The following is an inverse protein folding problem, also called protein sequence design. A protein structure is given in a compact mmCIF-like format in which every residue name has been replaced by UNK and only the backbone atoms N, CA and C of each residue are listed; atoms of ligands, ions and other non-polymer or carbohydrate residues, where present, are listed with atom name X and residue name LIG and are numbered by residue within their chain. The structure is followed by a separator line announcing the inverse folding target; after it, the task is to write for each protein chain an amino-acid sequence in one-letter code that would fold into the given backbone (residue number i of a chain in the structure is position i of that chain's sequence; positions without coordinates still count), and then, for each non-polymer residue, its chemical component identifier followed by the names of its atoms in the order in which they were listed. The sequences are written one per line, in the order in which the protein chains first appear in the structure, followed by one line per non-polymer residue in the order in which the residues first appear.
data_IF_965839108660
#
_entry.id   IF_965839108660
#
_cell.length_a   1.000
_cell.length_b   1.000
_cell.length_c   1.000
_cell.angle_alpha   90.00
_cell.angle_beta   90.00
_cell.angle_gamma   90.00
#
_symmetry.space_group_name_H-M   'P 1'
#
loop_
_entity.id
_entity.type
_entity.pdbx_description
1 polymer ?
#
# COMPACT_ATOMS: atom_id res chain seq x y z
N UNK A 1 -17.19 25.52 23.72
CA UNK A 1 -16.32 24.01 23.55
C UNK A 1 -16.14 23.60 24.73
N UNK A 2 -16.69 22.78 25.37
CA UNK A 2 -16.37 21.83 27.08
C UNK A 2 -15.00 21.92 26.57
N UNK A 3 -14.22 21.25 27.77
CA UNK A 3 -12.84 21.31 27.57
C UNK A 3 -12.59 19.65 27.35
N UNK A 4 -13.61 18.66 27.09
CA UNK A 4 -13.40 17.70 26.79
C UNK A 4 -13.04 17.77 25.04
N UNK A 5 -14.38 18.48 24.73
CA UNK A 5 -14.38 18.26 23.14
C UNK A 5 -12.84 19.34 22.62
N UNK A 6 -12.61 20.00 23.59
CA UNK A 6 -11.02 20.65 23.17
C UNK A 6 -10.30 19.74 23.17
N UNK A 7 -9.82 18.99 23.95
CA UNK A 7 -9.15 17.83 24.37
C UNK A 7 -8.86 16.94 22.83
N UNK A 8 -10.17 15.96 22.59
CA UNK A 8 -10.43 15.53 21.68
C UNK A 8 -9.94 15.88 20.16
N UNK A 9 -10.16 17.43 20.39
CA UNK A 9 -9.85 17.64 19.08
C UNK A 9 -8.30 18.10 18.87
N UNK A 10 -7.41 18.52 19.89
CA UNK A 10 -5.89 18.55 19.94
C UNK A 10 -5.57 16.98 20.06
N UNK A 11 -6.14 16.07 20.44
CA UNK A 11 -5.89 14.71 20.20
C UNK A 11 -5.64 14.15 18.48
N UNK A 12 -6.85 14.80 17.97
CA UNK A 12 -6.97 14.18 16.99
C UNK A 12 -5.94 14.90 15.76
N UNK A 13 -5.30 15.76 15.95
CA UNK A 13 -4.65 16.88 15.24
C UNK A 13 -3.13 16.15 15.45
N UNK A 14 -2.80 15.98 16.65
CA UNK A 14 -1.52 14.94 17.04
C UNK A 14 -1.59 14.12 15.57
N UNK A 15 -2.61 13.00 15.15
CA UNK A 15 -2.62 12.03 14.61
C UNK A 15 -2.44 12.24 13.10
N UNK A 16 -2.60 13.66 12.86
CA UNK A 16 -2.50 14.04 11.28
C UNK A 16 -0.93 13.95 10.69
N UNK A 17 0.07 14.25 11.34
CA UNK A 17 1.14 13.93 11.31
C UNK A 17 1.47 12.69 10.97
N UNK A 18 1.72 11.86 11.82
CA UNK A 18 1.64 10.33 11.70
C UNK A 18 1.24 9.10 10.35
N UNK A 19 -0.19 10.16 10.00
CA UNK A 19 -1.40 9.62 9.28
C UNK A 19 -0.57 10.20 7.66
N UNK A 20 0.63 11.47 7.61
CA UNK A 20 0.69 11.96 6.37
C UNK A 20 2.21 11.32 6.03
N UNK A 21 2.77 10.73 7.01
CA UNK A 21 4.29 10.82 7.35
C UNK A 21 4.34 8.66 6.60
N UNK A 22 2.37 8.25 7.10
CA UNK A 22 2.24 6.87 6.29
C UNK A 22 1.99 7.06 5.17
N UNK A 23 1.02 7.75 4.33
CA UNK A 23 1.10 7.89 3.10
C UNK A 23 2.27 7.72 2.62
N UNK A 24 3.59 9.26 2.90
CA UNK A 24 4.36 9.04 1.78
C UNK A 24 5.08 8.20 1.94
N UNK A 25 5.00 7.39 3.03
CA UNK A 25 5.87 5.86 3.13
C UNK A 25 5.34 4.79 1.99
N UNK A 26 3.61 4.80 2.28
CA UNK A 26 3.47 3.74 1.66
C UNK A 26 3.22 4.15 0.09
N UNK A 27 3.56 5.34 -0.64
CA UNK A 27 3.83 5.85 -2.00
C UNK A 27 5.20 5.47 -1.87
N UNK A 28 6.09 5.50 -1.03
CA UNK A 28 7.96 4.82 -1.32
C UNK A 28 7.52 4.03 -1.56
N UNK A 29 6.79 2.99 -0.67
CA UNK A 29 6.79 1.20 -1.29
C UNK A 29 6.27 1.18 -2.00
N UNK A 30 5.10 1.94 -2.78
CA UNK A 30 4.38 1.66 -3.88
C UNK A 30 5.26 1.18 -5.43
N UNK A 31 5.93 2.62 -5.66
CA UNK A 31 7.09 3.17 -6.28
C UNK A 31 8.51 1.95 -6.40
N UNK A 32 9.12 1.62 -4.98
CA UNK A 32 10.03 0.42 -5.46
C UNK A 32 8.98 -0.44 -5.69
N UNK A 33 8.34 -1.30 -5.28
CA UNK A 33 7.25 -2.21 -5.46
C UNK A 33 7.22 -2.40 -7.51
N UNK A 34 6.11 -1.40 -7.19
CA UNK A 34 6.22 -1.31 -9.06
C UNK A 34 7.70 -1.14 -10.03
N UNK A 35 8.18 -0.78 -9.16
CA UNK A 35 9.72 -0.92 -10.11
C UNK A 35 10.40 -2.34 -10.06
N UNK A 36 10.38 -2.96 -8.70
CA UNK A 36 10.66 -4.32 -8.61
C UNK A 36 9.97 -5.08 -9.92
N UNK A 37 8.47 -5.12 -10.13
CA UNK A 37 7.79 -5.66 -10.59
C UNK A 37 7.83 -5.30 -12.25
N UNK A 38 8.18 -4.07 -12.47
CA UNK A 38 8.62 -3.38 -13.79
C UNK A 38 9.59 -4.84 -14.41
N UNK A 39 10.55 -4.44 -13.41
CA UNK A 39 11.94 -5.17 -14.44
C UNK A 39 11.23 -6.34 -14.18
N UNK A 40 10.70 -7.06 -12.96
CA UNK A 40 10.51 -8.67 -13.14
C UNK A 40 9.98 -9.16 -14.52
N UNK A 41 8.49 -7.86 -14.82
CA UNK A 41 8.01 -7.98 -15.65
C UNK A 41 8.85 -8.40 -17.45
N UNK A 42 9.93 -7.29 -16.99
CA UNK A 42 10.68 -7.42 -18.56
C UNK A 42 11.32 -8.60 -18.64
N UNK A 43 11.97 -8.81 -17.60
CA UNK A 43 13.25 -10.44 -17.73
C UNK A 43 11.92 -11.68 -17.71
N UNK A 44 10.63 -11.13 -17.51
CA UNK A 44 10.14 -12.80 -17.65
C UNK A 44 9.67 -12.64 -19.48
N UNK A 45 9.13 -11.36 -19.81
CA UNK A 45 8.90 -11.30 -21.51
C UNK A 45 10.76 -11.42 -22.24
N UNK A 46 11.82 -11.23 -21.47
CA UNK A 46 12.65 -11.43 -22.14
C UNK A 46 13.39 -13.21 -22.47
N UNK A 47 12.88 -13.97 -21.64
CA UNK A 47 12.83 -15.13 -21.38
C UNK A 47 13.68 -15.81 -20.23
N UNK A 48 14.14 -14.32 -19.49
CA UNK A 48 15.61 -14.56 -18.78
C UNK A 48 15.26 -14.48 -17.06
N UNK A 49 13.84 -14.98 -17.39
CA UNK A 49 13.49 -14.30 -16.05
C UNK A 49 13.86 -16.10 -14.67
N UNK A 50 14.64 -15.85 -13.80
CA UNK A 50 14.90 -16.82 -13.40
C UNK A 50 13.94 -16.83 -11.77
N UNK A 51 13.13 -17.85 -11.89
CA UNK A 51 12.73 -18.24 -10.78
C UNK A 51 12.67 -18.07 -9.68
N UNK A 52 12.58 -17.03 -8.68
CA UNK A 52 13.05 -17.21 -6.92
C UNK A 52 12.36 -17.77 -6.25
N UNK A 53 11.48 -18.59 -7.14
CA UNK A 53 10.30 -19.99 -6.24
C UNK A 53 11.00 -21.00 -6.89
N UNK A 54 11.35 -20.93 -8.18
CA UNK A 54 12.53 -22.43 -8.11
C UNK A 54 13.71 -22.36 -7.46
N UNK A 55 14.13 -21.11 -7.40
CA UNK A 55 15.75 -21.31 -6.75
C UNK A 55 15.61 -21.82 -5.08
N UNK A 56 14.21 -21.07 -4.53
CA UNK A 56 14.25 -21.68 -3.11
C UNK A 56 13.48 -23.10 -3.13
N UNK A 57 12.81 -23.76 -3.87
CA UNK A 57 12.51 -24.93 -3.78
C UNK A 57 13.87 -25.83 -4.29
N UNK A 58 14.39 -25.56 -5.21
CA UNK A 58 15.96 -26.17 -5.47
C UNK A 58 16.76 -26.32 -4.00
N UNK A 59 16.88 -25.35 -3.34
CA UNK A 59 17.80 -25.69 -1.95
C UNK A 59 17.11 -25.89 -0.78
N UNK A 60 15.38 -26.00 -0.75
CA UNK A 60 14.84 -25.90 0.61
C UNK A 60 13.99 -27.63 0.74
N UNK A 61 13.65 -28.57 -0.62
CA UNK A 61 13.22 -29.97 -1.02
C UNK A 61 11.71 -29.49 -0.13
N UNK A 62 11.11 -28.18 -0.09
CA UNK A 62 9.83 -27.49 1.22
C UNK A 62 8.30 -28.01 0.56
N UNK A 63 7.39 -29.02 1.10
CA UNK A 63 6.23 -29.25 0.93
C UNK A 63 5.45 -28.07 0.03
N UNK A 64 4.76 -28.43 -0.70
CA UNK A 64 3.95 -27.73 -1.55
C UNK A 64 3.15 -26.30 -0.62
N UNK A 65 2.89 -26.97 0.80
CA UNK A 65 2.09 -25.94 1.61
C UNK A 65 3.24 -24.55 2.37
N UNK A 66 4.28 -25.32 2.14
CA UNK A 66 5.52 -24.09 2.60
C UNK A 66 5.80 -23.02 1.67
N UNK A 67 5.47 -23.63 0.35
CA UNK A 67 5.70 -22.68 -1.15
C UNK A 67 4.24 -21.87 -0.80
N UNK A 68 3.49 -22.11 -0.81
CA UNK A 68 2.31 -21.27 -0.74
C UNK A 68 2.05 -20.37 0.88
N UNK A 69 2.96 -20.92 1.87
CA UNK A 69 3.21 -19.49 3.10
C UNK A 69 4.13 -19.06 3.00
N UNK A 70 5.15 -19.04 1.77
CA UNK A 70 6.36 -17.99 1.28
C UNK A 70 5.57 -17.05 0.60
N UNK A 71 4.48 -17.32 -0.14
CA UNK A 71 4.05 -16.41 -1.34
C UNK A 71 2.83 -15.62 -0.54
N UNK A 72 2.23 -16.49 0.58
CA UNK A 72 1.36 -14.99 1.05
C UNK A 72 2.15 -14.33 1.68
N UNK A 73 3.23 -14.33 2.74
CA UNK A 73 4.30 -13.74 2.91
C UNK A 73 4.44 -12.63 2.24
N UNK A 74 5.18 -13.04 1.13
CA UNK A 74 5.46 -11.98 0.45
C UNK A 74 4.92 -10.73 0.13
N UNK A 75 3.05 -11.20 -0.26
CA UNK A 75 2.21 -10.83 -0.69
C UNK A 75 1.75 -9.66 0.45
N UNK A 76 1.50 -9.88 1.54
CA UNK A 76 1.18 -9.64 2.40
C UNK A 76 1.29 -8.06 2.66
N UNK A 77 2.68 -7.73 2.53
CA UNK A 77 2.82 -6.28 2.49
C UNK A 77 2.55 -4.89 1.25
N UNK A 78 2.24 -6.06 0.27
CA UNK A 78 1.62 -5.31 -0.90
C UNK A 78 0.06 -5.26 -0.51
N UNK A 79 -0.96 -6.13 -0.04
CA UNK A 79 -1.94 -6.01 0.56
C UNK A 79 -2.55 -5.22 1.63
N UNK A 80 -1.51 -5.22 2.74
CA UNK A 80 -1.53 -4.44 3.93
C UNK A 80 -1.97 -2.65 3.09
N UNK A 81 -0.42 -2.63 2.25
CA UNK A 81 -0.52 -0.73 1.38
C UNK A 81 -1.85 -0.98 0.91
N UNK A 82 -2.02 -1.09 -0.11
CA UNK A 82 -3.20 -1.36 -1.27
C UNK A 82 -4.76 -1.19 -0.57
N UNK A 83 -4.94 -1.77 0.91
CA UNK A 83 -5.72 -1.59 1.67
C UNK A 83 -6.04 -0.76 2.64
N UNK A 84 -4.93 -0.03 3.50
CA UNK A 84 -4.36 0.76 4.61
C UNK A 84 -4.22 2.12 3.78
N UNK A 85 -3.62 2.57 2.62
CA UNK A 85 -3.63 3.76 2.15
C UNK A 85 -5.06 4.49 2.08
N UNK A 86 -5.82 3.81 1.17
CA UNK A 86 -6.78 4.80 1.15
C UNK A 86 -7.78 5.13 2.45
N UNK A 87 -7.45 4.24 3.66
CA UNK A 87 -8.52 4.67 4.74
C UNK A 87 -7.43 5.85 5.44
N UNK A 88 -6.07 5.81 5.35
CA UNK A 88 -5.25 6.51 5.30
C UNK A 88 -5.68 8.15 5.18
N UNK A 89 -5.67 8.16 3.61
CA UNK A 89 -6.21 8.99 3.18
C UNK A 89 -7.63 9.92 3.38
N UNK A 90 -8.66 8.75 3.54
CA UNK A 90 -10.00 9.47 4.17
C UNK A 90 -9.74 10.07 6.02
N UNK A 91 -8.22 9.53 6.92
CA UNK A 91 -8.51 10.12 7.93
C UNK A 91 -7.39 11.75 7.70
N UNK A 92 -7.00 11.69 6.89
CA UNK A 92 -6.47 13.15 6.48
C UNK A 92 -7.25 14.19 5.83
N UNK A 93 -8.05 13.66 5.42
CA UNK A 93 -9.49 14.82 5.55
C UNK A 93 -10.48 15.50 6.70
N UNK A 94 -10.39 13.95 7.28
CA UNK A 94 -11.30 14.07 8.43
C UNK A 94 -10.39 15.00 9.61
N UNK A 95 -9.46 14.29 9.98
CA UNK A 95 -9.02 15.67 10.63
C UNK A 95 -8.62 17.71 10.55
N UNK A 96 -8.55 18.01 8.97
CA UNK A 96 -8.44 19.33 9.09
C UNK A 96 -9.81 19.86 8.50
N UNK A 97 -10.88 19.02 8.76
CA UNK A 97 -11.89 19.68 8.36
C UNK A 97 -12.67 20.71 9.70
N UNK A 98 -12.00 20.58 10.80
CA UNK A 98 -12.44 21.04 12.44
C UNK A 98 -11.87 22.32 11.86
N UNK A 99 -10.76 22.78 11.86
CA UNK A 99 -9.79 23.86 11.15
C UNK A 99 -10.82 24.56 10.41
N UNK A 100 -11.09 23.87 9.34
CA UNK A 100 -11.87 24.67 7.96
C UNK A 100 -12.93 25.28 8.29
N UNK A 101 -13.77 24.54 9.01
CA UNK A 101 -14.94 25.06 9.30
C UNK A 101 -14.73 26.31 10.85
N UNK A 102 -13.83 26.22 11.39
CA UNK A 102 -13.76 27.44 12.08
C UNK A 102 -13.31 28.60 10.91
N UNK A 103 -12.74 28.04 10.33
CA UNK A 103 -11.80 29.43 9.49
C UNK A 103 -13.04 29.95 8.26
N UNK A 104 -14.32 29.29 7.99
CA UNK A 104 -14.87 29.53 7.36
C UNK A 104 -16.05 29.91 8.27
N UNK A 105 -15.93 29.90 9.99
CA UNK A 105 -17.33 30.90 10.18
C UNK A 105 -16.21 32.07 10.48
N UNK A 106 -14.90 32.17 10.58
CA UNK A 106 -13.98 33.57 10.55
C UNK A 106 -14.19 34.71 9.33
N UNK A 107 -14.72 34.01 8.62
CA UNK A 107 -14.58 34.68 7.00
C UNK A 107 -13.04 34.67 6.18
N UNK A 108 -12.44 33.92 6.20
CA UNK A 108 -11.07 33.49 6.29
C UNK A 108 -11.12 32.48 4.83
N UNK A 109 -11.37 32.72 3.31
CA UNK A 109 -11.49 32.15 2.64
C UNK A 109 -10.10 31.73 2.28
N UNK A 110 -8.98 32.57 2.92
CA UNK A 110 -7.65 31.45 2.55
C UNK A 110 -6.96 30.45 3.05
N UNK A 111 -7.49 30.39 4.58
CA UNK A 111 -7.58 29.53 5.55
C UNK A 111 -7.83 28.29 5.21
N UNK A 112 -9.19 28.47 4.70
CA UNK A 112 -9.96 26.91 4.18
C UNK A 112 -9.14 26.55 2.96
N UNK A 113 -8.63 27.25 2.19
CA UNK A 113 -8.21 26.69 0.45
C UNK A 113 -6.77 26.20 1.34
N UNK A 114 -6.00 26.21 2.00
CA UNK A 114 -4.84 25.81 2.22
C UNK A 114 -4.79 24.60 2.87
N UNK A 115 -5.96 24.33 4.22
CA UNK A 115 -5.96 23.09 5.02
C UNK A 115 -7.40 22.67 3.91
N UNK A 116 -8.00 22.48 2.89
CA UNK A 116 -8.15 21.97 1.41
C UNK A 116 -7.58 21.52 1.15
N UNK A 117 -6.01 21.97 0.40
CA UNK A 117 -5.25 21.66 -0.26
C UNK A 117 -4.74 20.75 0.27
N UNK A 118 -3.85 20.45 1.51
CA UNK A 118 -3.00 19.55 1.86
C UNK A 118 -4.06 18.11 2.00
N UNK A 119 -5.53 18.55 2.47
CA UNK A 119 -6.09 17.41 2.85
C UNK A 119 -6.29 16.55 1.60
N UNK A 120 -6.57 17.31 0.13
CA UNK A 120 -7.08 16.42 -1.05
C UNK A 120 -5.77 16.26 -1.41
N UNK A 121 -4.73 16.75 -1.72
CA UNK A 121 -3.23 16.40 -1.61
C UNK A 121 -2.81 14.68 -1.04
N UNK A 122 -3.04 15.08 0.22
CA UNK A 122 -2.79 13.66 0.74
C UNK A 122 -3.69 12.55 0.58
N UNK A 123 -4.94 12.71 0.28
CA UNK A 123 -6.22 11.51 -0.29
C UNK A 123 -5.82 11.14 -2.16
N UNK A 124 -5.19 12.00 -2.27
CA UNK A 124 -4.57 11.70 -4.14
C UNK A 124 -3.53 10.90 -3.78
N UNK A 125 -2.56 11.15 -2.86
CA UNK A 125 -1.37 10.62 -2.95
C UNK A 125 -1.56 8.86 -2.03
N UNK A 126 -2.50 9.06 -1.02
CA UNK A 126 -2.76 7.67 -0.43
C UNK A 126 -3.45 6.92 -1.49
N UNK A 127 -4.77 7.18 -2.34
CA UNK A 127 -5.07 6.35 -3.54
C UNK A 127 -4.29 6.21 -4.69
N UNK A 128 -3.19 7.06 -5.16
CA UNK A 128 -2.47 6.67 -6.24
C UNK A 128 -1.33 5.18 -5.75
N UNK A 129 -0.97 5.61 -4.13
CA UNK A 129 -0.40 4.50 -3.75
C UNK A 129 -0.57 3.16 -3.63
N UNK A 130 -2.28 3.45 -3.25
CA UNK A 130 -2.70 1.76 -3.13
C UNK A 130 -3.09 1.77 -4.56
N UNK A 131 -3.79 2.04 -4.93
CA UNK A 131 -3.64 1.64 -6.96
C UNK A 131 -2.75 0.54 -7.21
N UNK A 132 -1.55 1.59 -7.05
CA UNK A 132 0.09 1.13 -8.01
C UNK A 132 0.21 -0.62 -6.78
N UNK A 133 0.24 -0.21 -5.29
CA UNK A 133 -0.19 -1.69 -4.30
C UNK A 133 -0.78 -2.65 -5.07
N UNK A 134 -2.01 -2.65 -5.65
CA UNK A 134 -2.98 -3.25 -5.78
C UNK A 134 -2.70 -4.05 -7.11
N UNK A 135 -2.46 -3.41 -7.70
CA UNK A 135 -2.26 -3.55 -9.41
C UNK A 135 -0.96 -4.64 -9.08
N UNK A 136 -0.09 -4.60 -8.59
CA UNK A 136 1.41 -5.26 -8.35
C UNK A 136 0.92 -6.52 -7.65
N UNK A 137 0.14 -5.95 -6.46
CA UNK A 137 -0.16 -7.17 -5.74
C UNK A 137 -1.15 -8.33 -6.58
N UNK A 138 -2.07 -7.75 -7.54
CA UNK A 138 -3.18 -8.44 -8.77
C UNK A 138 -2.04 -9.92 -9.35
N UNK A 139 -1.01 -8.77 -10.35
CA UNK A 139 -0.25 -9.26 -11.26
C UNK A 139 0.75 -10.30 -10.60
N UNK A 140 1.10 -10.04 -9.58
CA UNK A 140 2.72 -10.73 -8.82
C UNK A 140 1.77 -12.13 -7.86
N UNK A 141 0.59 -11.89 -7.49
CA UNK A 141 -0.06 -13.15 -7.27
C UNK A 141 -0.32 -14.36 -8.19
N UNK A 142 -0.77 -13.59 -9.66
CA UNK A 142 -1.13 -14.50 -10.87
C UNK A 142 -0.06 -15.30 -11.30
N UNK A 143 1.41 -14.53 -11.51
CA UNK A 143 2.63 -15.20 -11.55
C UNK A 143 2.99 -16.10 -10.33
N UNK A 144 2.90 -16.05 -9.06
CA UNK A 144 3.44 -16.68 -8.12
C UNK A 144 2.82 -17.95 -7.91
N UNK A 145 1.39 -18.10 -8.09
CA UNK A 145 0.05 -19.24 -8.31
C UNK A 145 0.71 -20.06 -9.58
N UNK A 146 0.75 -19.36 -10.88
CA UNK A 146 1.45 -20.48 -12.08
C UNK A 146 2.60 -21.18 -12.07
N UNK A 147 3.39 -20.11 -11.43
CA UNK A 147 4.90 -20.86 -10.65
C UNK A 147 4.69 -22.21 -9.84
N UNK A 148 3.99 -22.02 -8.45
CA UNK A 148 3.72 -23.03 -7.98
C UNK A 148 2.77 -23.98 -8.33
N UNK A 149 1.75 -23.93 -9.24
CA UNK A 149 1.38 -25.41 -10.03
C UNK A 149 2.55 -25.84 -11.05
N UNK A 150 3.09 -25.25 -11.65
CA UNK A 150 4.18 -25.77 -12.68
C UNK A 150 4.86 -26.99 -11.85
N UNK A 151 5.65 -26.47 -10.43
CA UNK A 151 6.09 -26.99 -9.82
C UNK A 151 5.22 -28.42 -9.09
N UNK A 152 3.89 -28.46 -9.04
CA UNK A 152 3.34 -29.38 -8.60
C UNK A 152 3.53 -30.39 -9.63
N UNK A 153 2.81 -29.90 -10.78
CA UNK A 153 2.99 -30.84 -12.04
C UNK A 153 3.96 -31.40 -12.25
N UNK A 154 5.46 -30.80 -11.76
CA UNK A 154 6.76 -31.71 -12.13
C UNK A 154 6.95 -32.99 -10.99
N UNK A 155 6.48 -32.90 -10.04
CA UNK A 155 6.56 -33.60 -8.80
C UNK A 155 5.90 -34.81 -9.01
N UNK A 156 4.29 -34.66 -9.74
CA UNK A 156 3.70 -35.74 -9.54
C UNK A 156 3.81 -36.19 -10.84
N UNK A 157 4.87 -36.24 -11.95
CA UNK A 157 5.56 -37.12 -13.11
C UNK A 157 6.79 -38.12 -12.63
N UNK A 158 7.11 -37.91 -11.32
CA UNK A 158 8.37 -38.05 -10.86
C UNK A 158 8.19 -39.38 -9.75
#
# INVERSE_FOLDING_TARGET
MNAFEAGLYDLAKLFLLPVLVLIVAALAYAFVALGSFLVEALQRRQGRYNSRLAAFHTVSGAASDDLELWIMQRLEWLRIVARSAPMLGLVATMIPMGPALLALSNNDAKGIGDNLAVAFAAVILALVAAAIAHLVLTVRRRWLLQELRIIELGRERD
#
